data_IF_265776779769
#
_entry.id   IF_265776779769
#
_cell.length_a   1.000
_cell.length_b   1.000
_cell.length_c   1.000
_cell.angle_alpha   90.00
_cell.angle_beta   90.00
_cell.angle_gamma   90.00
#
_symmetry.space_group_name_H-M   'P 1'
#
loop_
_entity.id
_entity.type
_entity.pdbx_description
1 polymer ?
#
# COMPACT_ATOMS: atom_id res chain seq x y z
N UNK A 1 -65.42 -2.52 8.81
CA UNK A 1 -66.28 -2.72 10.02
C UNK A 1 -65.79 -1.38 10.92
N UNK A 2 -66.29 -0.56 11.69
CA UNK A 2 -65.93 0.29 12.74
C UNK A 2 -64.81 0.66 12.52
N UNK A 3 -65.12 2.21 12.45
CA UNK A 3 -65.46 3.33 13.77
C UNK A 3 -63.71 3.51 14.29
N UNK A 4 -63.05 4.45 14.87
CA UNK A 4 -63.58 5.74 15.03
C UNK A 4 -62.88 6.72 16.20
N UNK A 5 -62.13 7.80 16.36
CA UNK A 5 -62.30 8.80 17.37
C UNK A 5 -60.97 8.67 17.66
N UNK A 6 -60.21 9.49 18.97
CA UNK A 6 -60.29 10.91 19.24
C UNK A 6 -59.06 11.60 19.53
N UNK A 7 -58.94 13.14 19.48
CA UNK A 7 -58.16 13.53 20.32
C UNK A 7 -57.82 13.83 21.83
N UNK A 8 -56.84 14.23 22.29
CA UNK A 8 -56.63 15.06 23.74
C UNK A 8 -55.62 15.54 24.44
N UNK A 9 -55.68 16.64 24.70
CA UNK A 9 -54.21 17.31 25.21
C UNK A 9 -54.25 17.94 26.43
N UNK A 10 -53.10 17.92 27.13
CA UNK A 10 -52.64 18.05 28.47
C UNK A 10 -50.88 18.08 28.45
N UNK A 11 -50.26 19.35 28.49
CA UNK A 11 -49.85 20.32 29.67
C UNK A 11 -49.05 19.23 30.39
N UNK A 12 -47.67 20.31 30.94
CA UNK A 12 -47.04 20.10 31.91
C UNK A 12 -45.40 20.02 32.02
N UNK A 13 -44.96 21.69 32.92
CA UNK A 13 -43.79 21.99 33.05
C UNK A 13 -42.74 21.97 32.44
N UNK A 14 -41.88 22.57 32.42
CA UNK A 14 -40.20 23.08 32.88
C UNK A 14 -40.09 22.88 34.16
N UNK A 15 -38.63 22.92 34.08
CA UNK A 15 -38.30 23.84 34.97
C UNK A 15 -37.21 24.91 34.79
N UNK A 16 -37.26 25.91 35.33
CA UNK A 16 -36.18 26.71 35.53
C UNK A 16 -35.43 26.38 36.55
N UNK A 17 -33.97 26.88 36.77
CA UNK A 17 -33.62 27.95 37.43
C UNK A 17 -31.70 28.24 37.09
N UNK A 18 -31.05 29.86 36.49
CA UNK A 18 -30.43 30.47 37.36
C UNK A 18 -29.63 30.01 38.28
N UNK A 19 -28.60 30.60 38.16
CA UNK A 19 -27.60 31.89 37.91
C UNK A 19 -25.87 31.35 38.63
N UNK A 20 -25.35 31.89 37.51
CA UNK A 20 -24.37 33.53 38.38
C UNK A 20 -23.28 33.59 37.29
N UNK A 21 -23.22 34.33 36.64
CA UNK A 21 -22.21 35.84 36.20
C UNK A 21 -21.81 36.42 37.74
N UNK A 22 -20.27 36.33 37.50
CA UNK A 22 -19.18 37.81 37.96
C UNK A 22 -18.25 36.98 38.10
N UNK A 23 -17.55 37.79 37.07
CA UNK A 23 -16.64 38.58 37.32
C UNK A 23 -15.20 38.85 38.21
N UNK A 24 -13.82 38.83 38.21
CA UNK A 24 -13.16 40.03 38.26
C UNK A 24 -11.75 39.83 38.46
N UNK A 25 -10.71 40.93 37.93
CA UNK A 25 -9.57 41.52 37.69
C UNK A 25 -8.71 40.39 37.83
N UNK A 26 -7.31 41.33 37.51
CA UNK A 26 -5.96 41.00 37.54
C UNK A 26 -4.89 41.75 38.12
N UNK A 27 -3.58 41.08 38.40
CA UNK A 27 -2.16 41.84 38.55
C UNK A 27 -1.87 41.19 40.31
N UNK A 28 -0.36 41.21 40.23
CA UNK A 28 0.48 40.70 39.58
C UNK A 28 1.70 39.97 40.87
N UNK A 29 2.71 39.28 40.15
CA UNK A 29 4.10 38.89 40.87
C UNK A 29 4.10 37.43 41.74
N UNK A 30 5.53 37.11 41.88
CA UNK A 30 6.46 37.28 42.10
C UNK A 30 7.38 36.22 41.61
N UNK A 31 8.32 36.46 40.77
CA UNK A 31 10.16 35.59 40.76
C UNK A 31 10.71 34.55 41.77
N UNK A 32 11.14 33.18 41.53
CA UNK A 32 11.96 32.87 42.16
C UNK A 32 12.48 32.32 41.14
N UNK A 33 14.26 32.49 40.68
CA UNK A 33 14.60 31.77 39.68
C UNK A 33 15.61 31.09 40.19
N UNK A 34 15.85 29.54 39.84
CA UNK A 34 17.06 28.57 40.27
C UNK A 34 17.01 27.90 38.93
N UNK A 35 18.12 28.16 38.00
CA UNK A 35 18.29 27.91 36.91
C UNK A 35 19.06 26.32 37.16
N UNK A 36 18.70 25.45 36.09
CA UNK A 36 19.11 24.53 35.23
C UNK A 36 19.49 24.80 33.97
N UNK A 37 20.44 25.04 33.41
CA UNK A 37 20.69 24.89 32.23
C UNK A 37 20.36 23.49 31.43
N UNK A 38 19.50 23.70 30.96
CA UNK A 38 19.19 22.66 30.01
C UNK A 38 19.14 23.39 28.47
N UNK A 39 19.68 23.82 27.55
CA UNK A 39 19.76 24.25 26.13
C UNK A 39 18.97 23.10 25.13
N UNK A 40 17.85 22.93 25.71
CA UNK A 40 16.63 21.76 25.18
C UNK A 40 16.13 22.66 23.79
N UNK A 41 16.93 23.03 22.71
CA UNK A 41 16.26 23.98 21.82
C UNK A 41 14.89 23.35 21.10
N UNK A 42 13.99 24.25 21.95
CA UNK A 42 12.54 24.34 21.23
C UNK A 42 12.36 24.90 20.25
N UNK A 43 12.33 23.43 19.32
CA UNK A 43 12.25 23.24 17.41
C UNK A 43 10.71 23.38 17.65
N UNK A 44 9.71 24.34 17.55
CA UNK A 44 8.67 24.60 16.85
C UNK A 44 8.81 24.13 16.02
N UNK A 45 7.73 22.57 15.63
CA UNK A 45 7.58 22.51 14.12
C UNK A 45 6.99 22.87 13.07
N UNK A 46 8.16 23.23 12.61
CA UNK A 46 7.63 23.88 10.97
C UNK A 46 6.76 23.12 10.58
N UNK A 47 5.79 23.65 9.37
CA UNK A 47 4.62 23.17 8.85
C UNK A 47 4.78 22.18 7.88
N UNK A 48 6.21 21.53 7.34
CA UNK A 48 6.23 21.17 6.11
C UNK A 48 7.08 19.54 6.09
N UNK A 49 7.26 18.84 7.13
CA UNK A 49 8.21 17.77 7.02
C UNK A 49 7.11 16.47 7.17
N UNK A 50 5.94 16.55 7.20
CA UNK A 50 5.71 15.05 7.71
C UNK A 50 4.62 14.27 6.50
N UNK A 51 4.62 13.17 6.21
CA UNK A 51 3.99 12.17 5.62
C UNK A 51 3.43 11.31 6.16
N UNK A 52 2.05 10.71 5.68
CA UNK A 52 1.34 9.80 6.14
C UNK A 52 1.31 8.76 4.85
N UNK A 53 1.77 7.42 5.16
CA UNK A 53 1.55 6.49 4.21
C UNK A 53 0.22 5.53 4.85
N UNK A 54 -0.65 5.69 3.62
CA UNK A 54 -1.33 4.01 3.76
C UNK A 54 -0.99 3.04 3.13
N UNK A 55 -0.34 2.31 3.82
CA UNK A 55 0.06 1.16 3.36
C UNK A 55 -1.23 0.18 3.05
N UNK A 56 -1.27 -0.31 1.75
CA UNK A 56 -1.73 -1.49 1.38
C UNK A 56 -1.33 -2.72 2.35
N UNK A 57 -1.58 -4.03 2.31
CA UNK A 57 -0.94 -5.19 2.53
C UNK A 57 0.45 -5.23 1.97
N UNK A 58 1.41 -4.26 2.93
CA UNK A 58 2.69 -4.37 2.67
C UNK A 58 3.38 -5.14 3.58
N UNK A 59 4.34 -5.40 3.35
CA UNK A 59 5.67 -6.42 4.10
C UNK A 59 6.16 -6.00 5.08
N UNK A 60 7.05 -6.49 6.40
CA UNK A 60 7.74 -5.95 6.72
C UNK A 60 8.92 -5.54 6.19
N UNK A 61 9.92 -6.07 5.21
CA UNK A 61 10.37 -5.38 4.37
C UNK A 61 10.00 -4.55 3.79
N UNK A 62 9.12 -4.36 3.10
CA UNK A 62 8.33 -2.96 2.58
C UNK A 62 8.47 -1.82 3.10
N UNK A 63 8.22 -2.20 4.67
CA UNK A 63 7.89 -1.19 6.05
C UNK A 63 9.17 -0.12 6.06
N UNK A 64 10.18 -1.30 6.07
CA UNK A 64 11.21 -1.10 6.65
C UNK A 64 11.87 0.33 5.19
N UNK A 65 11.65 -0.88 3.75
CA UNK A 65 12.43 0.20 2.84
C UNK A 65 11.36 1.43 2.56
N UNK A 66 10.63 1.58 3.04
CA UNK A 66 9.71 3.05 3.31
C UNK A 66 10.34 3.54 4.19
N UNK A 67 11.02 3.09 5.37
CA UNK A 67 11.17 4.29 6.40
C UNK A 67 12.88 4.60 5.97
N UNK A 68 13.05 3.80 4.96
CA UNK A 68 14.95 3.96 4.87
C UNK A 68 14.77 5.24 3.48
N UNK A 69 13.45 4.92 2.60
CA UNK A 69 13.20 6.07 1.48
C UNK A 69 12.86 7.75 1.98
N UNK A 70 12.00 7.54 3.40
CA UNK A 70 11.70 9.15 4.18
C UNK A 70 12.43 9.32 4.67
N UNK A 71 13.41 8.72 5.70
CA UNK A 71 14.51 9.41 6.57
C UNK A 71 15.66 9.74 5.07
N UNK A 72 15.93 9.34 3.93
CA UNK A 72 16.79 9.87 2.96
C UNK A 72 15.80 10.53 2.42
N UNK A 73 14.50 11.36 2.22
CA UNK A 73 14.18 12.91 1.70
C UNK A 73 14.08 13.80 3.08
N UNK A 74 14.51 12.99 4.47
CA UNK A 74 14.17 14.28 5.27
C UNK A 74 12.60 14.45 5.64
N UNK A 75 12.32 13.41 5.39
CA UNK A 75 10.72 13.56 5.81
C UNK A 75 10.68 12.54 7.31
N UNK A 76 9.32 12.88 8.26
CA UNK A 76 9.04 12.56 9.28
C UNK A 76 7.97 11.77 8.93
N UNK A 77 8.17 10.29 8.64
CA UNK A 77 7.40 9.30 7.87
C UNK A 77 6.33 8.71 9.00
N UNK A 78 5.03 8.48 9.02
CA UNK A 78 3.81 7.79 9.98
C UNK A 78 3.57 6.71 8.65
N UNK A 79 3.53 5.67 8.82
CA UNK A 79 3.23 4.38 7.92
C UNK A 79 1.95 4.05 8.95
N UNK A 80 0.77 3.64 7.94
CA UNK A 80 -0.60 3.31 8.66
C UNK A 80 -0.72 2.33 7.37
N UNK A 81 -0.08 0.71 7.99
CA UNK A 81 -0.11 -0.45 6.74
C UNK A 81 -1.58 -1.02 7.97
N UNK A 82 -2.25 -1.86 6.71
CA UNK A 82 -3.42 -2.49 6.98
C UNK A 82 -2.61 -3.28 7.72
N UNK A 83 -3.82 -3.93 8.90
CA UNK A 83 -3.54 -4.69 9.55
C UNK A 83 -4.61 -6.00 8.91
N UNK A 84 -3.42 -7.01 8.33
CA UNK A 84 -4.54 -8.24 8.24
C UNK A 84 -4.70 -9.28 9.28
N UNK A 85 -6.57 -9.15 9.07
CA UNK A 85 -6.94 -10.00 9.92
C UNK A 85 -6.67 -11.39 9.79
N UNK A 86 -5.75 -11.71 10.37
CA UNK A 86 -5.32 -13.27 11.08
C UNK A 86 -5.10 -13.28 12.37
N UNK A 87 -4.92 -14.05 13.31
CA UNK A 87 -4.65 -13.82 14.93
C UNK A 87 -3.53 -14.77 14.73
N UNK A 88 -2.29 -14.70 14.42
CA UNK A 88 -1.21 -15.68 14.58
C UNK A 88 -0.79 -15.88 15.92
N UNK A 89 -0.91 -16.84 16.84
CA UNK A 89 -0.47 -16.79 18.28
C UNK A 89 1.08 -16.76 18.51
N UNK A 90 1.10 -15.57 19.29
CA UNK A 90 2.29 -15.88 20.36
C UNK A 90 3.39 -15.65 19.54
N UNK A 91 4.06 -14.47 18.61
CA UNK A 91 5.31 -14.31 17.97
C UNK A 91 5.39 -13.00 18.56
N UNK A 92 6.14 -12.75 19.63
CA UNK A 92 6.69 -11.39 20.35
C UNK A 92 6.32 -10.36 19.47
N UNK A 93 5.26 -8.96 20.13
CA UNK A 93 5.24 -8.32 19.24
C UNK A 93 6.70 -7.10 18.94
N UNK A 94 7.08 -7.30 17.80
CA UNK A 94 7.93 -6.48 17.45
C UNK A 94 6.76 -4.70 18.04
N UNK A 95 7.32 -4.35 18.84
CA UNK A 95 6.83 -2.97 19.49
C UNK A 95 7.58 -1.93 18.48
N UNK A 96 6.90 -1.75 17.23
CA UNK A 96 7.34 -0.98 16.26
C UNK A 96 6.05 0.12 17.12
N UNK A 97 7.03 1.20 17.67
CA UNK A 97 6.14 2.12 18.50
C UNK A 97 5.50 2.89 18.05
N UNK A 98 4.18 2.17 17.67
CA UNK A 98 2.95 3.42 17.42
C UNK A 98 2.50 4.20 18.73
N UNK A 99 2.85 5.47 18.69
CA UNK A 99 2.73 6.18 19.88
C UNK A 99 1.28 6.68 19.25
N UNK A 100 -0.16 5.98 19.67
CA UNK A 100 -0.84 5.85 18.63
C UNK A 100 -1.60 7.44 19.25
N UNK A 101 -1.49 8.17 20.86
CA UNK A 101 -2.48 9.35 20.76
C UNK A 101 -1.76 10.51 20.60
N UNK A 102 0.05 9.95 20.28
CA UNK A 102 1.26 11.42 19.88
C UNK A 102 0.94 12.09 18.07
N UNK A 103 1.08 10.91 17.73
CA UNK A 103 0.86 11.19 15.97
C UNK A 103 -0.12 11.85 15.64
N UNK A 104 -1.55 12.16 16.64
CA UNK A 104 -2.22 12.98 15.56
C UNK A 104 -2.21 14.28 16.01
N UNK A 105 -2.42 14.57 16.91
CA UNK A 105 -1.71 15.95 17.63
C UNK A 105 -0.84 16.75 17.31
N UNK A 106 0.29 16.19 16.37
CA UNK A 106 1.26 16.73 15.66
C UNK A 106 1.50 17.01 14.05
N UNK A 107 0.24 17.04 13.40
CA UNK A 107 -0.15 16.88 12.49
C UNK A 107 -0.60 18.71 11.94
N UNK A 108 0.28 19.55 11.24
CA UNK A 108 -0.06 20.34 10.95
C UNK A 108 0.50 20.89 9.66
N UNK A 109 -0.38 20.90 8.25
CA UNK A 109 -0.31 21.52 7.38
C UNK A 109 0.33 20.63 6.07
N UNK A 110 0.67 19.70 6.25
CA UNK A 110 1.09 19.12 4.84
C UNK A 110 1.58 17.42 4.76
N UNK A 111 0.64 17.03 5.43
CA UNK A 111 0.62 15.13 5.69
C UNK A 111 0.00 14.89 4.49
N UNK A 112 0.79 13.96 3.20
CA UNK A 112 0.29 13.66 2.16
C UNK A 112 -0.09 12.40 1.96
N UNK A 113 -1.07 11.47 2.55
CA UNK A 113 -2.19 10.82 2.34
C UNK A 113 -1.62 10.20 1.27
N UNK A 114 -0.49 9.22 1.36
CA UNK A 114 -0.28 8.09 -0.36
C UNK A 114 -1.32 6.98 0.16
N UNK A 115 -2.19 6.61 -0.82
CA UNK A 115 -3.32 5.06 -0.27
C UNK A 115 -3.12 4.61 -1.99
N UNK A 116 -2.93 3.15 -1.63
CA UNK A 116 -3.48 2.24 -2.46
C UNK A 116 -5.24 1.43 -2.17
N UNK A 117 -5.70 2.67 -3.73
CA UNK A 117 -7.09 2.47 -4.01
C UNK A 117 -8.27 1.75 -2.76
N UNK A 118 -7.95 0.80 -2.18
CA UNK A 118 -8.93 -0.30 -1.63
C UNK A 118 -9.09 0.48 -0.16
N UNK A 119 -8.30 1.55 0.47
CA UNK A 119 -8.61 2.37 1.49
C UNK A 119 -8.75 4.04 1.30
N UNK A 120 -9.30 3.99 0.22
CA UNK A 120 -9.31 6.03 -0.06
C UNK A 120 -10.49 6.49 1.01
N UNK A 121 -11.43 6.18 1.08
CA UNK A 121 -12.36 6.48 2.10
C UNK A 121 -11.87 6.55 3.55
N UNK A 122 -11.25 5.91 4.00
CA UNK A 122 -10.37 6.06 5.18
C UNK A 122 -9.49 7.16 4.71
N UNK A 123 -8.48 6.63 4.12
CA UNK A 123 -7.78 8.01 3.69
C UNK A 123 -7.88 9.38 3.35
N UNK A 124 -8.70 9.46 2.89
CA UNK A 124 -9.74 10.63 2.46
C UNK A 124 -10.19 11.09 3.83
N UNK A 125 -11.14 10.32 4.28
CA UNK A 125 -11.33 11.23 5.65
C UNK A 125 -10.34 11.03 6.67
N UNK A 126 -9.51 10.94 6.89
CA UNK A 126 -8.47 11.38 7.93
C UNK A 126 -7.64 12.25 7.56
N UNK A 127 -7.21 12.26 6.36
CA UNK A 127 -7.18 13.79 5.55
C UNK A 127 -8.34 14.80 5.59
N UNK A 128 -9.14 14.61 5.36
CA UNK A 128 -10.55 15.72 5.87
C UNK A 128 -10.64 15.79 7.08
N UNK A 129 -10.61 15.21 8.20
CA UNK A 129 -10.42 15.52 9.40
C UNK A 129 -9.31 16.08 10.14
N UNK A 130 -8.30 15.50 9.36
CA UNK A 130 -6.88 16.60 9.59
C UNK A 130 -6.61 17.64 8.93
N UNK A 131 -7.19 18.42 7.94
CA UNK A 131 -7.06 19.86 6.75
C UNK A 131 -5.85 18.76 5.99
N UNK A 132 -5.94 18.08 5.54
CA UNK A 132 -4.73 17.45 4.42
C UNK A 132 -5.22 17.17 3.04
N UNK A 133 -4.11 17.24 2.71
CA UNK A 133 -4.52 16.96 1.14
C UNK A 133 -4.05 15.45 0.65
N UNK A 134 -5.11 14.77 0.48
CA UNK A 134 -4.79 13.29 -0.20
C UNK A 134 -4.17 13.20 -1.09
N UNK A 135 -3.03 12.12 -1.68
CA UNK A 135 -2.06 12.27 -3.00
C UNK A 135 -2.71 10.95 -3.77
N UNK A 136 -3.56 10.39 -4.43
CA UNK A 136 -3.66 9.15 -4.87
C UNK A 136 -2.21 8.92 -5.55
N UNK A 137 -1.64 7.43 -5.12
CA UNK A 137 -0.27 7.39 -6.25
C UNK A 137 -0.69 5.82 -6.20
N UNK A 138 -0.48 5.02 -7.23
CA UNK A 138 -0.28 3.83 -7.62
C UNK A 138 0.64 3.20 -6.82
N UNK A 139 0.79 1.54 -6.73
CA UNK A 139 1.81 0.84 -5.75
C UNK A 139 3.02 0.89 -6.75
N UNK A 140 4.01 1.26 -5.59
CA UNK A 140 5.62 1.63 -6.90
C UNK A 140 6.18 0.34 -6.79
N UNK A 141 5.82 -0.20 -7.50
CA UNK A 141 6.23 -1.11 -8.36
C UNK A 141 6.15 -1.48 -9.59
N UNK A 142 7.67 -1.54 -10.06
CA UNK A 142 8.38 -1.10 -11.40
C UNK A 142 9.03 0.09 -11.75
N UNK A 143 9.30 0.62 -12.73
CA UNK A 143 10.43 1.99 -13.00
C UNK A 143 9.48 3.34 -12.72
N UNK A 144 8.11 3.07 -13.40
CA UNK A 144 7.54 4.23 -13.78
C UNK A 144 6.84 4.26 -12.31
N UNK A 145 5.83 3.43 -11.98
CA UNK A 145 5.15 3.78 -10.19
C UNK A 145 6.48 4.48 -9.74
N UNK A 146 7.23 3.60 -9.23
CA UNK A 146 8.35 4.18 -8.22
C UNK A 146 8.86 5.36 -8.86
N UNK A 147 9.49 5.90 -9.86
CA UNK A 147 9.73 7.01 -9.99
C UNK A 147 8.93 8.39 -9.90
N UNK A 148 7.01 8.05 -10.46
CA UNK A 148 5.94 8.83 -9.41
C UNK A 148 6.15 9.06 -7.99
N UNK A 149 6.35 8.18 -7.07
CA UNK A 149 6.52 7.82 -5.61
C UNK A 149 7.89 8.99 -5.46
N UNK A 150 8.75 8.61 -6.07
CA UNK A 150 10.39 9.52 -5.48
C UNK A 150 9.58 10.74 -5.92
N UNK A 151 9.61 10.62 -7.17
CA UNK A 151 9.02 12.34 -7.60
C UNK A 151 7.93 13.09 -6.72
N UNK A 152 7.14 12.11 -6.59
CA UNK A 152 6.38 13.21 -5.34
C UNK A 152 6.47 13.30 -3.90
N UNK A 153 7.64 12.15 -3.31
CA UNK A 153 8.46 12.58 -2.04
C UNK A 153 9.20 13.92 -2.29
N UNK A 154 9.16 13.97 -3.23
CA UNK A 154 10.76 15.13 -3.40
C UNK A 154 10.14 16.00 -3.85
N UNK A 155 8.43 16.52 -3.99
CA UNK A 155 7.66 17.57 -3.81
C UNK A 155 7.94 17.92 -2.69
N UNK A 156 7.52 17.25 -1.20
CA UNK A 156 7.00 17.75 -0.12
C UNK A 156 8.16 17.41 0.67
N UNK A 157 9.53 16.44 0.49
CA UNK A 157 10.56 16.83 0.91
C UNK A 157 11.59 18.08 0.62
N UNK A 158 12.94 18.40 1.20
CA UNK A 158 13.44 19.30 0.97
C UNK A 158 14.90 18.75 0.34
N UNK A 159 15.06 17.47 -0.17
CA UNK A 159 16.13 16.61 -0.59
C UNK A 159 15.87 15.79 -1.63
N UNK A 160 16.50 15.96 -2.68
CA UNK A 160 16.45 15.33 -3.66
C UNK A 160 16.93 13.89 -3.89
N UNK A 161 16.70 12.65 -4.62
CA UNK A 161 16.91 11.67 -4.45
C UNK A 161 18.31 11.49 -3.86
N UNK A 162 18.56 10.36 -3.10
CA UNK A 162 20.11 10.48 -2.76
C UNK A 162 20.82 9.04 -4.12
N UNK A 163 21.89 9.19 -4.17
CA UNK A 163 22.73 8.30 -5.31
C UNK A 163 22.24 7.10 -5.04
N UNK A 164 22.11 6.25 -3.76
CA UNK A 164 21.39 4.80 -3.66
C UNK A 164 20.48 4.60 -4.19
N UNK A 165 19.27 4.88 -4.76
CA UNK A 165 17.84 4.58 -5.59
C UNK A 165 18.21 5.17 -6.82
N UNK A 166 19.16 6.05 -7.18
CA UNK A 166 19.58 6.42 -8.44
C UNK A 166 20.17 5.11 -9.09
N UNK A 167 21.20 4.34 -8.30
CA UNK A 167 21.97 2.61 -8.65
C UNK A 167 20.82 1.94 -8.51
N UNK A 168 19.58 1.70 -7.30
CA UNK A 168 19.10 0.46 -7.67
C UNK A 168 18.02 0.88 -8.89
N UNK A 169 17.34 2.00 -9.33
CA UNK A 169 17.15 2.10 -10.81
C UNK A 169 17.87 1.90 -11.81
N UNK A 170 19.16 2.38 -11.72
CA UNK A 170 19.66 2.03 -13.09
C UNK A 170 20.12 0.48 -13.04
N UNK A 171 20.23 -0.57 -11.83
CA UNK A 171 20.33 -1.90 -12.44
C UNK A 171 18.90 -2.35 -12.42
N UNK A 172 17.50 -2.01 -12.25
CA UNK A 172 16.10 -2.33 -12.83
C UNK A 172 16.44 -2.38 -14.02
N UNK A 173 16.71 -0.79 -14.58
CA UNK A 173 16.61 -0.39 -16.26
C UNK A 173 17.33 -1.03 -16.87
N UNK A 174 18.92 -1.56 -16.62
CA UNK A 174 19.39 -2.62 -16.97
C UNK A 174 19.27 -4.31 -17.34
N UNK A 175 18.49 -4.72 -15.83
CA UNK A 175 17.54 -5.63 -16.23
C UNK A 175 16.62 -6.11 -17.23
N UNK A 176 15.50 -4.57 -16.86
CA UNK A 176 14.66 -4.71 -18.54
C UNK A 176 15.12 -4.64 -19.52
N UNK A 177 16.39 -3.98 -20.05
CA UNK A 177 16.61 -4.43 -21.40
C UNK A 177 17.20 -5.35 -21.56
N UNK A 178 17.46 -6.38 -20.86
CA UNK A 178 17.67 -7.68 -20.59
C UNK A 178 17.46 -8.80 -20.96
N UNK A 179 15.71 -8.79 -20.90
CA UNK A 179 14.56 -9.42 -20.82
C UNK A 179 14.22 -10.50 -21.87
N UNK A 180 14.59 -9.56 -22.70
CA UNK A 180 14.00 -9.99 -24.00
C UNK A 180 14.35 -11.78 -24.56
N UNK A 181 15.25 -12.19 -23.95
CA UNK A 181 15.09 -13.82 -24.37
C UNK A 181 13.89 -14.72 -23.28
N UNK A 182 13.91 -14.48 -22.42
CA UNK A 182 13.06 -15.24 -21.10
C UNK A 182 11.70 -14.99 -20.91
N UNK A 183 11.44 -13.57 -20.51
CA UNK A 183 10.71 -12.89 -20.03
C UNK A 183 9.40 -12.43 -20.71
N UNK A 184 10.06 -12.27 -22.00
CA UNK A 184 9.67 -11.45 -23.25
C UNK A 184 8.27 -11.81 -23.78
N UNK A 185 7.37 -11.98 -24.44
CA UNK A 185 6.01 -12.29 -24.44
C UNK A 185 5.57 -13.25 -23.98
N UNK A 186 5.84 -13.66 -22.77
CA UNK A 186 5.45 -14.70 -21.67
C UNK A 186 3.98 -14.40 -20.92
N UNK A 187 3.14 -15.49 -21.35
CA UNK A 187 1.83 -15.24 -20.23
C UNK A 187 1.36 -15.06 -18.81
N UNK A 188 1.43 -13.73 -18.37
CA UNK A 188 1.72 -14.20 -16.99
C UNK A 188 -0.31 -14.39 -16.46
N UNK A 189 -0.60 -14.85 -15.35
CA UNK A 189 -1.52 -14.99 -14.53
C UNK A 189 -1.48 -14.42 -13.69
N UNK A 190 -1.92 -13.05 -13.40
CA UNK A 190 -1.67 -11.94 -12.13
C UNK A 190 -3.08 -12.24 -10.98
N UNK A 191 -3.23 -12.70 -9.60
CA UNK A 191 -3.68 -12.55 -8.82
C UNK A 191 -3.36 -12.19 -7.46
N UNK A 192 -3.95 -11.04 -7.05
CA UNK A 192 -3.52 -10.26 -5.84
C UNK A 192 -4.87 -10.47 -4.84
N UNK A 193 -5.15 -10.22 -3.30
CA UNK A 193 -5.88 -9.88 -2.25
C UNK A 193 -6.40 -8.32 -3.04
N UNK A 194 -5.17 -7.41 -3.34
CA UNK A 194 -5.84 -5.68 -3.20
C UNK A 194 -6.05 -5.41 -5.28
N UNK A 195 -6.14 -4.58 -5.18
CA UNK A 195 -6.47 -3.80 -6.66
C UNK A 195 -4.84 -3.48 -7.28
N UNK A 196 -4.75 -2.91 -6.17
CA UNK A 196 -3.23 -1.65 -6.21
C UNK A 196 -1.88 -2.67 -6.32
N UNK A 197 -1.94 -4.24 -6.05
CA UNK A 197 -1.08 -4.69 -5.85
C UNK A 197 -0.89 -5.38 -6.97
N UNK A 198 -2.17 -5.49 -7.90
CA UNK A 198 -2.45 -6.32 -9.32
C UNK A 198 -1.97 -4.96 -10.20
N UNK A 199 -2.77 -3.96 -9.85
CA UNK A 199 -1.97 -2.82 -10.90
C UNK A 199 -0.81 -2.98 -11.00
N UNK A 200 -0.07 -2.70 -9.74
CA UNK A 200 1.56 -2.68 -9.82
C UNK A 200 2.23 -3.84 -10.24
N UNK A 201 2.12 -4.99 -10.17
CA UNK A 201 2.23 -5.99 -10.38
C UNK A 201 2.38 -5.96 -12.15
N UNK A 202 1.41 -5.72 -12.52
CA UNK A 202 1.07 -5.81 -14.04
C UNK A 202 1.63 -4.37 -14.70
N UNK A 203 1.79 -3.14 -14.44
CA UNK A 203 2.89 -1.90 -14.03
C UNK A 203 4.13 -2.74 -14.70
N UNK A 204 4.86 -3.40 -13.94
CA UNK A 204 6.24 -3.88 -14.39
C UNK A 204 5.99 -4.80 -15.16
N UNK A 205 5.12 -6.00 -15.29
CA UNK A 205 5.00 -7.04 -16.63
C UNK A 205 5.03 -6.42 -17.68
N UNK A 206 4.38 -5.18 -18.17
CA UNK A 206 4.37 -4.89 -19.03
C UNK A 206 5.90 -4.37 -19.83
N UNK A 207 6.16 -3.28 -18.31
CA UNK A 207 7.61 -2.57 -18.66
C UNK A 207 8.79 -4.03 -19.37
N UNK A 208 8.36 -5.26 -18.40
CA UNK A 208 9.43 -5.90 -18.81
C UNK A 208 9.20 -7.05 -20.48
N UNK A 209 8.02 -6.20 -21.12
CA UNK A 209 7.34 -6.59 -22.40
C UNK A 209 6.55 -8.32 -22.29
N UNK A 210 6.27 -8.54 -20.57
CA UNK A 210 5.05 -9.78 -20.49
C UNK A 210 4.17 -9.76 -21.08
N UNK A 211 3.17 -10.67 -21.44
CA UNK A 211 1.49 -10.43 -20.98
C UNK A 211 0.73 -11.02 -20.47
N UNK A 212 0.31 -10.34 -19.58
CA UNK A 212 -0.75 -10.45 -18.57
C UNK A 212 -2.01 -10.83 -19.35
N UNK A 213 -2.51 -12.02 -19.08
CA UNK A 213 -3.76 -12.28 -19.89
C UNK A 213 -4.68 -13.09 -18.41
N UNK A 214 -4.55 -12.69 -17.48
CA UNK A 214 -5.61 -12.86 -16.33
C UNK A 214 -5.01 -12.01 -15.44
N UNK A 215 -6.14 -10.78 -14.89
CA UNK A 215 -5.24 -10.43 -13.58
C UNK A 215 -6.29 -10.52 -12.64
N UNK A 216 -6.06 -10.73 -11.29
CA UNK A 216 -7.84 -11.16 -10.60
C UNK A 216 -7.46 -10.31 -9.60
N UNK A 217 -8.00 -10.08 -8.56
CA UNK A 217 -8.26 -9.43 -7.13
C UNK A 217 -9.42 -9.94 -6.39
N UNK A 218 -9.43 -9.28 -4.74
CA UNK A 218 -10.93 -9.75 -4.24
C UNK A 218 -11.80 -8.48 -4.53
N UNK A 219 -11.35 -7.09 -4.50
CA UNK A 219 -12.08 -6.12 -5.31
C UNK A 219 -12.87 -6.63 -6.20
N UNK A 220 -13.99 -5.43 -6.41
CA UNK A 220 -14.28 -5.41 -7.81
C UNK A 220 -13.81 -5.25 -9.10
N UNK A 221 -14.46 -6.19 -9.89
CA UNK A 221 -13.64 -6.44 -11.19
C UNK A 221 -13.69 -4.96 -12.23
N UNK A 222 -15.26 -4.63 -11.69
CA UNK A 222 -15.05 -2.89 -12.80
C UNK A 222 -14.04 -1.91 -12.32
N UNK A 223 -13.76 -1.47 -10.62
CA UNK A 223 -13.12 -1.18 -10.25
C UNK A 223 -11.51 -1.60 -10.29
N UNK A 224 -11.01 -2.76 -10.53
CA UNK A 224 -9.58 -3.14 -11.17
C UNK A 224 -9.17 -2.95 -12.77
N UNK A 225 -10.52 -3.19 -13.41
CA UNK A 225 -10.46 -2.56 -14.54
C UNK A 225 -10.29 -1.34 -15.14
N UNK A 226 -11.14 -0.35 -14.29
CA UNK A 226 -10.70 1.15 -14.49
C UNK A 226 -9.36 1.29 -14.12
N UNK A 227 -8.68 1.06 -12.68
CA UNK A 227 -7.21 1.21 -12.31
C UNK A 227 -6.39 0.87 -13.38
N UNK A 228 -6.48 -0.37 -13.67
CA UNK A 228 -5.83 -0.87 -14.79
C UNK A 228 -5.80 0.02 -16.40
N UNK A 229 -6.90 0.17 -16.79
CA UNK A 229 -6.59 0.87 -17.99
C UNK A 229 -6.17 2.59 -17.40
N UNK A 230 -6.23 3.34 -17.15
CA UNK A 230 -6.05 4.21 -16.11
C UNK A 230 -4.40 4.27 -15.74
N UNK A 231 -3.65 3.03 -15.96
CA UNK A 231 -2.30 3.19 -15.05
C UNK A 231 -1.28 2.53 -16.30
N UNK A 232 -1.53 1.68 -17.03
CA UNK A 232 -1.49 0.76 -17.92
C UNK A 232 -1.88 0.61 -19.28
N UNK A 233 -2.08 1.86 -20.15
CA UNK A 233 -2.73 2.19 -20.94
C UNK A 233 -2.42 1.07 -22.33
N UNK A 234 -1.03 -0.01 -22.24
CA UNK A 234 -0.74 -0.63 -23.26
C UNK A 234 -1.05 -2.23 -22.55
N UNK A 235 -2.13 -2.29 -21.82
CA UNK A 235 -2.56 -3.15 -21.21
C UNK A 235 -3.52 -4.25 -22.59
N UNK A 236 -3.06 -5.13 -23.10
CA UNK A 236 -3.88 -6.19 -23.96
C UNK A 236 -5.44 -6.02 -23.72
N UNK A 237 -6.28 -5.50 -24.52
CA UNK A 237 -7.98 -5.60 -24.81
C UNK A 237 -8.19 -6.79 -24.21
N UNK A 238 -7.73 -7.85 -24.87
CA UNK A 238 -8.11 -9.13 -24.28
C UNK A 238 -7.67 -9.85 -22.74
N UNK A 239 -7.05 -9.18 -22.04
CA UNK A 239 -6.71 -9.31 -21.05
C UNK A 239 -7.72 -9.84 -20.02
N UNK A 240 -8.13 -10.76 -19.30
CA UNK A 240 -9.18 -11.30 -18.64
C UNK A 240 -9.36 -10.53 -17.49
N UNK A 241 -10.22 -9.79 -16.91
CA UNK A 241 -10.38 -9.29 -15.51
C UNK A 241 -11.22 -9.85 -14.61
N UNK A 242 -10.84 -10.64 -13.71
CA UNK A 242 -11.45 -11.54 -12.80
C UNK A 242 -11.72 -10.89 -11.40
N UNK A 243 -13.43 -10.44 -10.77
CA UNK A 243 -13.12 -10.86 -9.29
C UNK A 243 -13.40 -12.33 -8.78
N UNK A 244 -12.05 -12.41 -7.69
CA UNK A 244 -11.98 -13.53 -7.66
C UNK A 244 -11.83 -13.26 -6.05
N UNK A 245 -12.68 -14.11 -4.78
CA UNK A 245 -12.43 -13.93 -3.34
C UNK A 245 -11.09 -14.83 -2.80
N UNK A 246 -10.57 -16.19 -3.97
CA UNK A 246 -10.35 -16.92 -3.40
C UNK A 246 -9.43 -17.20 -4.55
N UNK A 247 -8.17 -17.59 -5.05
CA UNK A 247 -7.29 -18.47 -5.82
C UNK A 247 -8.07 -19.28 -7.07
N UNK A 248 -8.78 -20.19 -5.85
CA UNK A 248 -9.63 -21.11 -6.69
C UNK A 248 -10.91 -20.93 -7.45
N UNK A 249 -11.32 -19.80 -7.37
CA UNK A 249 -12.63 -19.44 -8.02
C UNK A 249 -11.91 -19.04 -9.32
N UNK A 250 -10.66 -18.61 -9.83
CA UNK A 250 -10.19 -18.91 -11.49
C UNK A 250 -9.89 -20.40 -11.85
N UNK A 251 -10.41 -21.26 -11.40
CA UNK A 251 -9.65 -23.07 -11.72
C UNK A 251 -10.17 -23.05 -13.30
N UNK A 252 -11.39 -22.75 -13.63
CA UNK A 252 -11.95 -22.95 -15.01
C UNK A 252 -11.38 -22.13 -16.57
N UNK A 253 -10.77 -20.93 -15.82
CA UNK A 253 -10.38 -19.83 -16.61
C UNK A 253 -8.81 -19.91 -16.53
N UNK A 254 -7.99 -20.41 -15.67
CA UNK A 254 -6.36 -20.63 -15.85
C UNK A 254 -6.23 -21.31 -17.24
N UNK A 255 -6.72 -22.45 -17.01
CA UNK A 255 -6.74 -23.58 -18.36
C UNK A 255 -6.45 -23.32 -19.50
N UNK A 256 -7.79 -22.38 -19.76
CA UNK A 256 -7.98 -21.65 -21.19
C UNK A 256 -7.10 -20.46 -21.00
N UNK A 257 -6.65 -20.04 -20.57
CA UNK A 257 -5.68 -18.35 -20.47
C UNK A 257 -4.33 -19.20 -20.98
N UNK A 258 -3.71 -20.07 -20.25
CA UNK A 258 -2.71 -21.17 -20.90
C UNK A 258 -1.51 -20.05 -20.83
N UNK A 259 -1.81 -19.54 -19.28
CA UNK A 259 -0.32 -19.04 -18.68
C UNK A 259 1.33 -19.97 -18.92
N UNK A 260 2.33 -18.77 -18.87
CA UNK A 260 3.64 -19.47 -19.10
C UNK A 260 4.13 -19.64 -17.38
N UNK A 261 3.52 -18.82 -16.77
CA UNK A 261 3.86 -18.52 -15.20
C UNK A 261 2.69 -17.61 -14.95
N UNK A 262 2.68 -18.14 -13.17
CA UNK A 262 1.57 -17.61 -12.22
C UNK A 262 2.53 -16.47 -11.21
N UNK A 263 1.76 -15.53 -10.71
CA UNK A 263 1.83 -14.37 -9.91
C UNK A 263 0.93 -14.42 -8.93
N UNK A 264 1.06 -14.92 -7.43
CA UNK A 264 -0.25 -15.07 -6.74
C UNK A 264 0.39 -15.11 -5.42
N UNK A 265 -0.42 -15.18 -4.57
CA UNK A 265 -0.08 -15.45 -2.98
C UNK A 265 -0.21 -17.41 -2.84
N UNK A 266 -0.08 -17.50 -1.44
CA UNK A 266 -0.28 -18.91 -1.21
C UNK A 266 -1.43 -19.89 -1.93
N UNK A 267 -2.49 -18.85 -1.64
CA UNK A 267 -3.72 -19.97 -1.86
C UNK A 267 -3.40 -20.36 -3.40
N UNK A 268 -2.34 -20.22 -4.33
CA UNK A 268 -2.29 -20.50 -5.60
C UNK A 268 -0.91 -21.62 -5.60
N UNK A 269 -0.24 -22.14 -4.60
CA UNK A 269 0.66 -22.57 -4.74
C UNK A 269 -0.04 -23.94 -4.85
N UNK A 270 -0.81 -24.30 -4.66
CA UNK A 270 -1.26 -26.32 -4.45
C UNK A 270 -1.67 -26.20 -6.15
N UNK A 271 -2.69 -25.11 -6.40
CA UNK A 271 -3.33 -24.97 -8.09
C UNK A 271 -2.39 -24.79 -8.96
N UNK A 272 -1.05 -23.87 -8.73
CA UNK A 272 0.18 -24.04 -9.50
C UNK A 272 0.77 -25.68 -9.83
N UNK A 273 1.23 -26.19 -8.69
CA UNK A 273 1.58 -27.51 -8.79
C UNK A 273 0.68 -28.67 -9.30
N UNK A 274 -0.81 -28.15 -8.98
CA UNK A 274 -1.42 -29.42 -10.22
C UNK A 274 -1.26 -29.03 -11.45
N UNK A 275 -1.64 -27.73 -11.50
CA UNK A 275 -1.38 -27.32 -13.32
C UNK A 275 -0.48 -27.83 -13.98
N UNK A 276 0.95 -28.27 -12.79
CA UNK A 276 2.21 -27.90 -13.66
C UNK A 276 2.68 -26.62 -14.33
N UNK A 277 1.67 -25.27 -14.03
CA UNK A 277 2.69 -24.32 -14.00
C UNK A 277 3.57 -23.69 -13.05
N UNK A 278 4.32 -23.05 -13.49
CA UNK A 278 5.57 -22.58 -12.63
C UNK A 278 5.00 -21.26 -11.92
N UNK A 279 5.03 -20.65 -10.60
CA UNK A 279 4.57 -19.49 -9.91
C UNK A 279 5.48 -18.57 -9.17
N UNK A 280 5.36 -17.86 -9.18
CA UNK A 280 6.01 -16.41 -8.23
C UNK A 280 5.58 -15.90 -7.10
N UNK A 281 6.02 -16.54 -5.79
CA UNK A 281 5.24 -15.73 -4.41
C UNK A 281 4.76 -14.09 -4.44
N UNK A 282 4.03 -13.60 -4.72
CA UNK A 282 4.07 -12.53 -4.21
C UNK A 282 2.41 -11.88 -4.24
N UNK A 283 2.92 -11.05 -3.06
CA UNK A 283 1.41 -10.75 -2.16
C UNK A 283 0.89 -11.45 -0.98
N UNK A 284 0.45 -10.90 -0.32
CA UNK A 284 -0.04 -11.44 0.90
C UNK A 284 -1.07 -12.54 0.47
N UNK A 285 -0.98 -13.80 1.51
CA UNK A 285 0.05 -14.26 2.67
C UNK A 285 0.59 -14.60 1.74
N UNK A 286 2.45 -14.99 1.71
CA UNK A 286 3.23 -15.85 0.60
C UNK A 286 3.51 -17.05 1.29
N UNK A 287 3.97 -17.90 0.37
CA UNK A 287 3.80 -19.37 0.18
C UNK A 287 4.44 -19.87 1.41
N UNK A 288 5.59 -18.97 2.20
CA UNK A 288 6.38 -19.69 3.37
C UNK A 288 6.64 -18.30 4.44
N UNK A 289 6.22 -18.69 5.79
CA UNK A 289 6.44 -17.91 6.87
C UNK A 289 7.69 -17.36 7.12
N UNK A 290 8.98 -18.03 6.49
CA UNK A 290 10.37 -17.81 6.80
C UNK A 290 10.53 -16.17 5.57
N UNK A 291 9.68 -16.34 4.56
CA UNK A 291 9.70 -15.40 3.81
C UNK A 291 9.08 -14.15 3.58
N UNK A 292 7.98 -14.23 4.84
CA UNK A 292 7.25 -13.25 5.00
C UNK A 292 7.96 -11.81 5.76
N UNK A 293 8.60 -12.12 5.83
CA UNK A 293 9.42 -10.78 6.37
C UNK A 293 10.27 -10.29 5.70
N UNK A 294 11.16 -10.80 4.50
CA UNK A 294 12.23 -10.72 4.05
C UNK A 294 11.91 -10.02 2.20
N UNK A 295 10.81 -10.43 2.22
CA UNK A 295 10.24 -10.54 0.64
C UNK A 295 9.83 -8.54 0.45
N UNK A 296 10.85 -8.11 -0.17
CA UNK A 296 10.58 -7.13 -0.58
C UNK A 296 9.65 -7.45 -2.01
N UNK A 297 8.50 -6.01 -1.72
CA UNK A 297 7.92 -5.75 -3.14
C UNK A 297 7.73 -4.47 -3.88
N UNK A 298 8.11 -3.62 -3.27
CA UNK A 298 7.82 -2.48 -3.80
C UNK A 298 9.41 -2.16 -4.14
N UNK A 299 9.49 -0.77 -4.16
CA UNK A 299 10.18 0.19 -4.86
C UNK A 299 11.45 -0.42 -6.29
N UNK A 300 12.46 0.16 -6.59
CA UNK A 300 13.30 -0.63 -7.54
C UNK A 300 13.93 -1.96 -7.48
N UNK A 301 14.46 -1.98 -5.97
CA UNK A 301 14.89 -3.25 -5.50
C UNK A 301 13.65 -4.89 -5.36
N UNK A 302 11.97 -4.30 -4.97
CA UNK A 302 11.65 -5.49 -4.90
C UNK A 302 11.24 -5.95 -6.41
N UNK A 303 11.02 -4.59 -7.21
CA UNK A 303 10.77 -4.96 -8.79
C UNK A 303 12.03 -5.81 -9.57
N UNK A 304 13.34 -5.24 -9.08
CA UNK A 304 14.28 -6.35 -9.48
C UNK A 304 14.13 -7.80 -8.81
N UNK A 305 14.30 -7.97 -7.42
CA UNK A 305 13.63 -8.98 -7.05
C UNK A 305 13.04 -9.83 -7.53
N UNK A 306 11.81 -9.31 -7.95
CA UNK A 306 10.33 -10.25 -8.71
C UNK A 306 10.66 -10.85 -10.18
N UNK A 307 11.79 -9.83 -10.80
CA UNK A 307 11.84 -10.24 -12.28
C UNK A 307 13.43 -11.37 -12.02
N UNK A 308 13.87 -11.34 -11.31
CA UNK A 308 14.67 -12.60 -10.64
C UNK A 308 14.41 -13.75 -10.89
N UNK A 309 13.39 -13.78 -9.81
CA UNK A 309 12.19 -15.01 -9.15
C UNK A 309 11.35 -15.63 -10.57
N UNK A 310 10.95 -14.07 -11.31
CA UNK A 310 10.62 -14.85 -12.54
C UNK A 310 11.16 -15.61 -13.99
N UNK A 311 12.42 -14.85 -13.75
CA UNK A 311 13.23 -15.56 -14.76
C UNK A 311 14.01 -16.90 -14.45
N UNK A 312 14.20 -16.67 -12.91
CA UNK A 312 14.69 -18.77 -12.36
C UNK A 312 13.24 -19.64 -12.74
N UNK A 313 11.99 -19.18 -12.60
CA UNK A 313 11.02 -19.85 -12.01
C UNK A 313 10.79 -20.57 -13.54
N UNK A 314 11.17 -19.51 -15.19
CA UNK A 314 10.73 -19.98 -16.28
C UNK A 314 12.16 -20.77 -16.84
N UNK A 315 12.92 -20.70 -16.44
CA UNK A 315 14.14 -21.17 -17.03
C UNK A 315 14.16 -22.93 -16.35
N UNK A 316 13.98 -22.65 -15.19
CA UNK A 316 13.47 -24.51 -14.34
C UNK A 316 12.81 -24.91 -14.88
N UNK A 317 11.19 -24.19 -15.65
CA UNK A 317 10.46 -25.63 -16.50
C UNK A 317 10.75 -25.87 -17.55
N UNK A 318 11.64 -24.80 -18.25
CA UNK A 318 12.34 -24.84 -19.66
C UNK A 318 12.99 -26.20 -19.46
N UNK A 319 14.21 -25.92 -18.65
CA UNK A 319 15.17 -27.85 -18.65
C UNK A 319 14.40 -28.65 -18.30
N UNK A 320 13.24 -28.88 -17.32
CA UNK A 320 12.43 -30.05 -17.22
C UNK A 320 11.48 -30.30 -18.13
N UNK A 321 11.46 -29.57 -19.44
CA UNK A 321 10.89 -29.88 -20.71
C UNK A 321 11.87 -30.84 -22.01
N UNK A 322 12.92 -30.27 -21.50
CA UNK A 322 14.08 -30.74 -22.55
C UNK A 322 14.50 -32.37 -22.07
N UNK A 323 14.43 -32.80 -20.99
CA UNK A 323 15.03 -33.87 -20.38
C UNK A 323 13.56 -35.09 -20.29
N UNK A 324 12.25 -34.94 -21.04
CA UNK A 324 11.47 -36.37 -21.23
C UNK A 324 10.85 -36.46 -23.00
#
# INVERSE_FOLDING_TARGET
>A
CGTSQQQGTSAGRQPSVSSLQKTSTAHPEKKSDSGIDGHVASRHPQANDSVFLFGGTLSPADLVYLDEILDAHGLDGSIMAGVDHQPASQSESIEAGTDDDRAVESVNGSATSLDYECKLRLAAAVAAQLGLKCHRLAMPIGVARTDEFFQTLTRFGSSPTRPRFKRERERLVMRLAGTDGILNHRRVVVYGQEIDFVVGIVSLLLEAGMRPVLCASRGNADQLRRSLELTTPELPAQTLIVQALQFTDLLDQIPAARPDVLIANRDACRVAQRLGVPMVCAGRPLCSHNDEEDVLQIGYRGALQLLDRLQIALQASSNGSSSN
#
